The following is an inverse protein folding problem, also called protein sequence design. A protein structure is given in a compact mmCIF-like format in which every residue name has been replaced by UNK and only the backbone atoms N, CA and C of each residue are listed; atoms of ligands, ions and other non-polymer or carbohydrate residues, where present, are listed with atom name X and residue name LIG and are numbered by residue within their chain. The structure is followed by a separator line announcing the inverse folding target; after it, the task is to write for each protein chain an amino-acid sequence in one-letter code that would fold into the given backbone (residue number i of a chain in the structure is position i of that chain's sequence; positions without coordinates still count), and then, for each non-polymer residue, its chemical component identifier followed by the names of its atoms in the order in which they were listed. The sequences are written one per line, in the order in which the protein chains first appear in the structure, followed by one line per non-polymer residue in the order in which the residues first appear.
data_IF_527378219028
#
_entry.id   IF_527378219028
#
_cell.length_a   1.000
_cell.length_b   1.000
_cell.length_c   1.000
_cell.angle_alpha   90.00
_cell.angle_beta   90.00
_cell.angle_gamma   90.00
#
_symmetry.space_group_name_H-M   'P 1'
#
loop_
_entity.id
_entity.type
_entity.pdbx_description
1 polymer ?
#
# COMPACT_ATOMS: atom_id res chain seq x y z
N UNK A 1 -14.08 -17.73 -10.36
CA UNK A 1 -13.80 -16.65 -10.69
C UNK A 1 -14.40 -15.53 -10.49
N UNK A 2 -13.45 -14.37 -9.57
CA UNK A 2 -14.16 -14.17 -8.30
C UNK A 2 -14.89 -12.99 -8.23
N UNK A 3 -15.16 -12.19 -10.03
CA UNK A 3 -15.71 -11.13 -10.05
C UNK A 3 -17.41 -11.45 -10.10
N UNK A 4 -17.73 -12.96 -10.86
CA UNK A 4 -19.18 -13.32 -10.71
C UNK A 4 -19.48 -12.95 -9.48
N UNK A 5 -18.82 -12.91 -8.32
CA UNK A 5 -19.79 -13.07 -6.71
C UNK A 5 -19.58 -11.62 -6.22
N UNK A 6 -18.85 -10.30 -7.05
CA UNK A 6 -18.74 -9.43 -6.62
C UNK A 6 -17.97 -8.68 -5.18
N UNK A 7 -16.92 -9.71 -5.01
CA UNK A 7 -16.30 -9.87 -3.49
C UNK A 7 -14.94 -9.20 -3.62
N UNK A 8 -14.67 -7.99 -3.00
CA UNK A 8 -13.76 -7.29 -3.22
C UNK A 8 -13.04 -7.75 -1.81
N UNK A 9 -11.34 -7.67 -2.24
CA UNK A 9 -10.80 -7.96 -1.51
C UNK A 9 -9.35 -6.65 -1.32
N UNK A 10 -8.75 -6.04 -0.04
CA UNK A 10 -8.09 -5.28 0.61
C UNK A 10 -7.27 -6.13 1.79
N UNK A 11 -5.88 -6.00 1.55
CA UNK A 11 -5.16 -6.38 2.62
C UNK A 11 -3.87 -5.92 2.71
N UNK A 12 -3.11 -5.78 3.76
CA UNK A 12 -1.82 -6.04 4.01
C UNK A 12 -0.57 -6.69 3.92
N UNK A 13 -0.07 -6.72 2.98
CA UNK A 13 0.78 -8.17 2.63
C UNK A 13 2.13 -7.83 2.99
N UNK A 14 3.03 -8.97 3.27
CA UNK A 14 4.18 -9.56 3.92
C UNK A 14 5.45 -8.84 2.78
N UNK A 15 6.21 -7.95 3.07
CA UNK A 15 7.45 -7.58 1.69
C UNK A 15 8.71 -8.79 1.64
N UNK A 16 8.11 -10.07 2.05
CA UNK A 16 8.75 -11.03 2.29
C UNK A 16 8.22 -12.49 1.26
N UNK A 17 6.74 -11.57 0.55
CA UNK A 17 5.70 -12.37 -0.08
C UNK A 17 6.40 -12.41 -2.01
N UNK A 18 6.50 -14.06 -2.34
CA UNK A 18 7.50 -13.72 -3.60
C UNK A 18 6.40 -13.84 -4.84
N UNK A 19 5.68 -13.54 -4.70
CA UNK A 19 4.73 -12.93 -5.53
C UNK A 19 4.35 -11.29 -5.79
N UNK A 20 4.70 -10.65 -4.79
CA UNK A 20 4.78 -9.12 -4.78
C UNK A 20 5.69 -8.54 -5.54
N UNK A 21 5.41 -7.42 -6.15
CA UNK A 21 5.75 -6.96 -7.57
C UNK A 21 7.42 -6.30 -6.99
N UNK A 22 8.42 -6.95 -7.94
CA UNK A 22 9.69 -6.42 -7.39
C UNK A 22 10.11 -5.18 -7.19
N UNK A 23 9.64 -3.99 -8.26
CA UNK A 23 9.79 -2.94 -8.68
C UNK A 23 8.95 -2.01 -6.85
N UNK A 24 8.30 -2.60 -6.60
CA UNK A 24 7.69 -2.26 -5.11
C UNK A 24 8.32 -2.80 -4.11
N UNK A 25 9.32 -3.75 -4.21
CA UNK A 25 10.24 -3.82 -2.58
C UNK A 25 11.29 -3.04 -2.72
N UNK A 26 10.72 -1.97 -2.19
CA UNK A 26 11.89 -1.01 -1.74
C UNK A 26 12.74 -1.70 -0.53
N UNK A 27 13.80 -1.24 -0.35
CA UNK A 27 14.83 -1.19 0.60
C UNK A 27 14.74 -1.02 2.12
N UNK A 28 14.60 -1.23 3.11
CA UNK A 28 14.53 -0.69 4.31
C UNK A 28 15.00 0.36 4.80
N UNK A 29 16.53 0.04 4.12
CA UNK A 29 17.30 1.42 4.78
C UNK A 29 16.88 2.70 3.66
N UNK A 30 15.98 2.58 2.50
CA UNK A 30 16.17 3.53 1.82
C UNK A 30 15.43 4.64 2.66
N UNK A 31 15.65 6.26 2.78
CA UNK A 31 14.51 7.21 3.51
C UNK A 31 14.25 7.47 2.66
N UNK A 32 12.17 7.12 2.61
CA UNK A 32 11.61 7.70 2.02
C UNK A 32 10.97 8.60 2.56
N UNK A 33 10.06 10.28 1.94
CA UNK A 33 9.53 11.00 2.59
C UNK A 33 8.24 10.55 3.29
N UNK A 34 7.46 10.91 4.15
CA UNK A 34 6.40 10.59 4.98
C UNK A 34 5.19 10.94 3.61
N UNK A 35 4.34 9.94 3.76
CA UNK A 35 3.20 9.76 2.56
C UNK A 35 3.67 9.64 0.93
N UNK A 36 4.66 9.72 0.86
CA UNK A 36 5.57 8.69 -0.46
C UNK A 36 4.35 7.70 -0.78
N UNK A 37 3.40 7.49 -1.86
CA UNK A 37 2.83 6.21 -2.00
C UNK A 37 3.45 5.67 -3.78
N UNK A 38 3.15 4.49 -3.91
CA UNK A 38 3.24 4.20 -5.49
C UNK A 38 2.73 2.87 -5.43
N UNK A 39 2.16 2.53 -6.97
CA UNK A 39 1.47 0.98 -7.34
C UNK A 39 1.29 0.72 -8.57
N UNK A 40 1.65 -0.64 -8.47
CA UNK A 40 1.48 -0.83 -9.86
C UNK A 40 0.33 -2.44 -9.89
N UNK A 41 -0.45 -1.99 -11.34
CA UNK A 41 -1.45 -3.35 -11.29
C UNK A 41 -0.81 -4.00 -11.81
N UNK A 42 -0.78 -5.47 -11.03
CA UNK A 42 -0.29 -6.90 -11.77
C UNK A 42 -1.63 -8.34 -11.88
N UNK A 43 -1.51 -8.42 -12.98
CA UNK A 43 -3.01 -9.94 -12.98
C UNK A 43 -4.03 -9.23 -12.34
N UNK A 44 -4.77 -7.80 -12.73
CA UNK A 44 -5.87 -7.23 -12.26
C UNK A 44 -6.07 -7.11 -10.48
N UNK A 45 -4.53 -6.94 -9.72
CA UNK A 45 -4.61 -6.43 -8.51
C UNK A 45 -3.59 -5.69 -8.41
N UNK A 46 -4.09 -4.16 -7.58
CA UNK A 46 -3.53 -3.23 -7.18
C UNK A 46 -2.39 -3.52 -6.07
N UNK A 47 -1.21 -3.83 -6.77
CA UNK A 47 -0.32 -3.67 -5.28
C UNK A 47 0.50 -2.45 -4.99
N UNK A 48 0.46 -1.87 -4.14
CA UNK A 48 0.55 -0.29 -3.58
C UNK A 48 1.97 -0.50 -2.60
N UNK A 49 3.17 0.31 -2.31
CA UNK A 49 3.55 0.35 -1.11
C UNK A 49 3.11 1.95 -0.58
N UNK A 50 3.19 2.18 0.39
CA UNK A 50 2.92 3.09 1.32
C UNK A 50 3.75 3.71 2.29
N UNK A 51 4.79 4.78 2.41
CA UNK A 51 5.21 5.39 3.39
C UNK A 51 4.55 6.17 4.64
N UNK A 52 4.34 5.69 5.73
CA UNK A 52 4.23 6.05 6.72
C UNK A 52 5.59 6.26 7.79
N UNK A 53 5.20 5.77 8.90
CA UNK A 53 5.88 5.78 9.93
C UNK A 53 7.32 5.07 9.67
N UNK A 54 6.68 3.72 8.72
CA UNK A 54 7.69 3.01 8.37
C UNK A 54 6.92 2.15 6.75
N UNK A 55 7.54 1.11 6.17
CA UNK A 55 7.11 0.53 4.69
C UNK A 55 5.76 0.37 4.78
N UNK A 56 4.70 -0.01 4.61
CA UNK A 56 3.81 -0.40 4.58
C UNK A 56 3.21 -1.28 3.04
N UNK A 57 2.86 -2.31 2.86
CA UNK A 57 2.68 -2.89 1.38
C UNK A 57 1.40 -3.92 1.65
N UNK A 58 0.65 -3.63 0.61
CA UNK A 58 -0.93 -3.74 0.19
C UNK A 58 -1.28 -4.12 -1.09
N UNK A 59 -2.24 -5.23 -0.47
CA UNK A 59 -3.00 -5.45 -2.20
C UNK A 59 -4.16 -5.42 -2.18
N UNK A 60 -4.71 -4.83 -3.48
CA UNK A 60 -6.19 -4.23 -3.10
C UNK A 60 -6.79 -4.78 -4.75
N UNK A 61 -8.15 -5.28 -4.73
CA UNK A 61 -8.78 -5.93 -6.14
C UNK A 61 -10.03 -4.65 -6.19
N UNK A 62 -10.24 -3.91 -5.57
CA UNK A 62 -11.61 -3.22 -5.58
C UNK A 62 -11.10 -2.00 -5.89
N UNK A 63 -9.99 -1.23 -5.73
CA UNK A 63 -9.32 0.16 -5.85
C UNK A 63 -7.88 0.30 -6.37
N UNK A 64 -8.11 0.91 -7.50
CA UNK A 64 -7.01 1.16 -8.81
C UNK A 64 -6.45 2.73 -7.84
N UNK A 65 -4.99 3.04 -8.24
CA UNK A 65 -4.27 4.18 -8.49
C UNK A 65 -4.56 5.07 -9.47
N UNK A 66 -5.56 5.72 -9.89
CA UNK A 66 -6.05 6.50 -11.24
C UNK A 66 -6.46 7.37 -10.97
N UNK A 67 -5.58 8.51 -11.66
CA UNK A 67 -6.31 9.90 -11.74
C UNK A 67 -5.82 10.34 -10.47
N UNK A 68 -6.92 11.74 -10.32
CA UNK A 68 -6.97 12.60 -9.66
C UNK A 68 -7.94 12.17 -8.19
N UNK A 69 -8.85 11.24 -8.61
CA UNK A 69 -9.68 10.68 -7.97
C UNK A 69 -9.61 9.40 -7.05
N UNK A 70 -8.16 9.21 -6.71
CA UNK A 70 -8.14 8.17 -5.57
C UNK A 70 -7.11 8.90 -4.17
N UNK A 71 -7.15 10.21 -4.61
CA UNK A 71 -6.02 11.22 -3.76
C UNK A 71 -7.89 11.70 -3.21
N UNK A 72 -8.05 11.47 -2.13
CA UNK A 72 -9.27 11.93 -0.88
C UNK A 72 -8.00 12.92 -0.27
N UNK A 73 -8.24 14.28 -0.66
CA UNK A 73 -7.58 15.13 0.17
C UNK A 73 -8.13 15.23 1.49
N UNK A 74 -7.55 14.18 2.70
CA UNK A 74 -8.26 14.66 3.77
C UNK A 74 -7.44 15.19 4.88
N UNK A 75 -7.09 15.88 5.23
CA UNK A 75 -6.00 16.42 6.17
C UNK A 75 -4.85 15.07 7.16
N UNK A 76 -4.07 14.31 6.81
CA UNK A 76 -3.93 13.38 7.23
C UNK A 76 -2.81 13.69 8.14
N UNK A 77 -2.83 13.87 9.51
CA UNK A 77 -2.07 14.43 10.86
C UNK A 77 -1.64 13.09 10.64
N UNK A 78 0.10 13.16 10.34
CA UNK A 78 1.49 12.67 10.29
C UNK A 78 0.98 11.87 11.99
N UNK A 79 0.82 10.06 12.27
CA UNK A 79 1.19 10.04 13.79
C UNK A 79 2.27 10.42 14.52
N UNK A 80 2.55 10.58 16.10
CA UNK A 80 3.75 10.54 16.52
C UNK A 80 4.86 10.14 16.23
N UNK A 81 5.86 10.72 15.88
CA UNK A 81 7.73 9.59 15.92
C UNK A 81 7.42 8.78 16.89
N UNK A 82 7.16 8.65 18.45
CA UNK A 82 6.70 7.76 19.15
C UNK A 82 5.56 6.71 18.70
N UNK A 83 4.60 6.83 17.95
CA UNK A 83 4.07 5.88 17.61
C UNK A 83 4.59 4.60 17.10
N UNK A 84 5.00 3.67 17.81
CA UNK A 84 5.28 2.56 16.93
C UNK A 84 3.96 1.83 16.77
N UNK A 85 3.48 2.07 15.36
CA UNK A 85 1.92 1.19 15.36
C UNK A 85 2.07 -0.18 15.57
N UNK A 86 1.13 -0.49 16.89
CA UNK A 86 0.88 -1.60 18.38
C UNK A 86 2.39 -2.15 18.51
N UNK A 87 2.30 -2.49 19.37
CA UNK A 87 3.56 -2.51 20.66
C UNK A 87 4.21 -3.95 19.79
N UNK A 88 5.69 -4.04 20.85
CA UNK A 88 6.32 -4.84 20.47
C UNK A 88 6.23 -6.50 20.47
#
# INVERSE_FOLDING_TARGET
NRRQVEIGACSTVRTTASEFPKELKIDKKLRLDWDVCSGVTVNRVLAVFWQDNGLVTMLSTIHGLVGEHWEVERERRRPRETSTNAAK
#
